data_IF_047332847245
#
_entry.id   IF_047332847245
#
_cell.length_a   1.000
_cell.length_b   1.000
_cell.length_c   1.000
_cell.angle_alpha   90.00
_cell.angle_beta   90.00
_cell.angle_gamma   90.00
#
_symmetry.space_group_name_H-M   'P 1'
#
loop_
_entity.id
_entity.type
_entity.pdbx_description
1 polymer ?
#
# COMPACT_ATOMS: atom_id res chain seq x y z
N UNK A 1 27.95 -1.46 3.41
CA UNK A 1 27.30 -1.58 4.21
C UNK A 1 26.05 -1.42 2.58
N UNK A 2 25.38 -2.45 2.63
CA UNK A 2 24.18 -2.46 1.37
C UNK A 2 22.80 -1.16 1.93
N UNK A 3 22.46 -0.23 0.91
CA UNK A 3 21.39 0.54 1.26
C UNK A 3 20.56 -0.08 0.24
N UNK A 4 19.14 0.08 0.81
CA UNK A 4 17.65 -0.58 0.13
C UNK A 4 16.48 0.58 0.38
N UNK A 5 16.24 0.49 -0.90
CA UNK A 5 15.28 2.05 -0.71
C UNK A 5 13.62 1.24 -0.79
N UNK A 6 12.70 1.33 0.34
CA UNK A 6 11.50 0.19 0.29
C UNK A 6 10.77 1.29 0.45
N UNK A 7 9.79 1.13 -0.90
CA UNK A 7 8.22 1.66 -1.49
C UNK A 7 7.21 1.30 0.42
N UNK A 8 7.42 2.64 1.21
CA UNK A 8 6.08 2.44 2.40
C UNK A 8 6.61 3.90 2.79
N UNK A 9 4.52 3.46 3.77
CA UNK A 9 4.68 5.21 3.95
C UNK A 9 5.37 5.98 5.27
N UNK A 10 5.74 5.03 5.68
CA UNK A 10 6.54 5.53 6.67
C UNK A 10 7.63 4.07 7.18
N UNK A 11 8.79 4.84 8.31
CA UNK A 11 9.53 3.84 8.66
C UNK A 11 9.06 3.28 9.85
N UNK A 12 9.13 1.70 9.74
CA UNK A 12 8.66 1.17 10.62
C UNK A 12 8.57 1.74 12.42
N UNK A 13 9.58 1.85 12.57
CA UNK A 13 10.27 2.68 13.88
C UNK A 13 10.34 4.08 14.11
N UNK A 14 9.64 4.57 13.44
CA UNK A 14 8.70 6.30 13.27
C UNK A 14 8.04 6.43 13.86
N UNK A 15 7.83 7.15 15.18
CA UNK A 15 6.84 7.65 16.11
C UNK A 15 6.14 8.77 15.17
N UNK A 16 4.62 8.69 14.41
CA UNK A 16 4.09 9.70 13.71
C UNK A 16 2.45 9.59 14.64
N UNK A 17 2.17 10.52 15.29
CA UNK A 17 0.93 11.03 15.31
C UNK A 17 -0.12 11.12 14.45
N UNK A 18 -1.42 11.16 14.63
CA UNK A 18 -2.28 10.82 13.82
C UNK A 18 -2.62 12.06 13.02
N UNK A 19 -2.27 13.67 13.56
CA UNK A 19 -2.72 14.18 12.59
C UNK A 19 -1.52 14.51 11.36
N UNK A 20 -0.07 14.25 11.74
CA UNK A 20 0.66 14.07 10.68
C UNK A 20 0.58 13.15 10.06
N UNK A 21 0.24 11.56 10.06
CA UNK A 21 -0.15 10.73 9.70
C UNK A 21 -1.21 10.97 8.28
N UNK A 22 -2.07 11.27 8.89
CA UNK A 22 -2.82 12.45 7.85
C UNK A 22 -2.46 13.35 7.03
N UNK A 23 -1.59 14.12 7.43
CA UNK A 23 -0.79 14.73 6.49
C UNK A 23 -0.05 14.12 5.64
N UNK A 24 0.75 13.28 6.16
CA UNK A 24 1.81 12.92 5.21
C UNK A 24 1.48 11.39 4.29
N UNK A 25 -0.08 10.94 4.75
CA UNK A 25 -0.65 10.07 4.02
C UNK A 25 0.20 8.77 4.67
N UNK A 26 0.98 8.95 6.10
CA UNK A 26 1.59 7.68 6.17
C UNK A 26 1.12 6.08 5.96
N UNK A 27 -0.49 5.83 6.13
CA UNK A 27 -1.37 4.85 5.51
C UNK A 27 -1.23 4.66 4.14
N UNK A 28 -0.79 5.26 3.44
CA UNK A 28 -1.14 5.26 1.90
C UNK A 28 -2.33 5.23 1.33
N UNK A 29 -3.44 5.55 2.45
CA UNK A 29 -4.65 6.08 2.25
C UNK A 29 -5.68 4.69 3.16
N UNK A 30 -4.38 4.05 3.29
CA UNK A 30 -5.32 2.76 4.02
C UNK A 30 -3.78 2.10 4.47
N UNK A 31 -4.33 1.66 6.48
CA UNK A 31 -3.55 0.91 7.00
C UNK A 31 -2.75 -0.43 6.66
N UNK A 32 -4.07 -1.67 5.96
CA UNK A 32 -3.33 -2.55 5.55
C UNK A 32 -2.22 -2.70 4.66
N UNK A 33 -1.96 -1.24 3.92
CA UNK A 33 -0.77 -1.06 3.23
C UNK A 33 0.71 -1.08 4.23
N UNK A 34 0.45 -0.48 5.52
CA UNK A 34 1.60 -0.65 6.45
C UNK A 34 1.77 -2.09 6.70
N UNK A 35 0.70 -2.78 7.06
CA UNK A 35 1.05 -4.29 7.55
C UNK A 35 1.71 -4.71 6.11
N UNK A 36 1.80 -4.57 5.08
CA UNK A 36 2.49 -5.51 4.27
C UNK A 36 4.04 -4.64 3.42
N UNK A 37 3.98 -3.42 4.11
CA UNK A 37 5.39 -2.73 4.09
C UNK A 37 5.92 -2.67 5.35
N UNK A 38 5.52 -3.19 6.41
CA UNK A 38 6.49 -3.09 7.84
C UNK A 38 7.21 -4.97 7.71
N UNK A 39 5.76 -5.51 7.45
CA UNK A 39 6.73 -7.52 7.30
C UNK A 39 8.13 -6.95 5.68
N UNK A 40 7.79 -6.28 5.22
CA UNK A 40 8.64 -6.31 4.00
C UNK A 40 10.24 -5.44 4.65
N UNK A 41 9.92 -4.42 5.73
CA UNK A 41 10.63 -4.05 6.07
C UNK A 41 11.88 -4.86 7.16
N UNK A 42 10.81 -6.01 8.11
CA UNK A 42 11.44 -6.59 8.98
C UNK A 42 11.97 -8.50 8.19
N UNK A 43 11.54 -8.10 6.99
CA UNK A 43 12.07 -9.08 6.38
C UNK A 43 13.04 -9.18 5.92
N UNK A 44 14.05 -7.62 5.39
CA UNK A 44 15.09 -7.61 5.12
C UNK A 44 15.93 -6.55 5.42
N UNK A 45 15.63 -6.55 7.35
CA UNK A 45 16.82 -6.18 8.15
C UNK A 45 17.68 -7.09 8.96
N UNK A 46 18.32 -7.21 7.88
CA UNK A 46 19.54 -8.18 8.54
C UNK A 46 21.17 -7.43 8.45
N UNK A 47 22.08 -7.57 9.13
CA UNK A 47 23.09 -7.17 9.79
C UNK A 47 23.83 -6.99 8.34
N UNK A 48 24.35 -5.59 7.92
CA UNK A 48 25.16 -4.82 6.86
C UNK A 48 24.26 -4.59 6.05
N UNK A 49 22.84 -4.28 6.08
CA UNK A 49 21.63 -3.85 5.30
C UNK A 49 20.97 -2.86 6.10
N UNK A 50 20.86 -1.77 5.22
CA UNK A 50 19.87 -0.58 5.50
C UNK A 50 19.11 -0.48 5.22
N UNK A 51 17.52 -0.40 5.32
CA UNK A 51 16.25 -0.54 4.59
C UNK A 51 15.54 0.97 4.94
N UNK A 52 15.78 2.12 4.13
CA UNK A 52 15.45 3.46 4.12
C UNK A 52 13.60 3.49 3.84
N UNK A 53 12.49 3.95 4.08
CA UNK A 53 11.65 3.96 3.67
C UNK A 53 11.81 5.46 2.33
N UNK A 54 10.70 5.20 1.24
CA UNK A 54 10.46 5.72 0.67
C UNK A 54 9.48 7.40 1.35
N UNK A 55 8.94 7.22 2.47
CA UNK A 55 8.25 8.61 3.33
C UNK A 55 8.81 9.77 3.63
N UNK A 56 10.78 9.01 3.98
CA UNK A 56 11.87 10.44 3.83
C UNK A 56 11.85 10.98 2.70
N UNK A 57 10.98 10.94 1.73
CA UNK A 57 11.58 11.30 0.43
C UNK A 57 11.14 12.41 -0.26
N UNK A 58 10.30 13.49 0.43
CA UNK A 58 9.82 14.93 0.29
C UNK A 58 9.86 15.44 -0.93
N UNK A 59 10.11 14.80 -2.24
CA UNK A 59 10.67 15.27 -3.52
C UNK A 59 10.43 14.50 -4.53
N UNK A 60 9.04 14.35 -5.30
CA UNK A 60 8.65 13.42 -6.00
C UNK A 60 8.27 13.59 -7.32
N UNK A 61 10.13 14.13 -7.79
CA UNK A 61 10.72 14.29 -8.97
C UNK A 61 11.82 13.81 -8.70
N UNK A 62 12.85 13.74 -8.15
CA UNK A 62 14.07 13.17 -7.90
C UNK A 62 14.41 11.93 -7.46
N UNK A 63 13.29 11.20 -7.75
CA UNK A 63 13.62 9.54 -6.51
C UNK A 63 14.63 8.35 -7.40
N UNK A 64 14.13 8.75 -8.97
CA UNK A 64 14.87 8.01 -9.67
C UNK A 64 16.43 8.28 -9.12
N UNK A 65 17.28 9.42 -9.18
CA UNK A 65 18.31 9.97 -9.31
C UNK A 65 18.88 9.92 -7.50
N UNK A 66 18.13 10.20 -6.71
CA UNK A 66 18.18 9.43 -5.48
C UNK A 66 19.02 7.87 -5.08
N UNK A 67 18.15 7.35 -6.02
CA UNK A 67 18.15 5.64 -6.04
C UNK A 67 19.31 5.43 -6.87
N UNK A 68 19.94 5.83 -7.33
CA UNK A 68 21.26 5.44 -8.40
C UNK A 68 22.59 6.31 -7.66
N UNK A 69 22.56 7.05 -7.11
CA UNK A 69 22.93 8.18 -5.74
C UNK A 69 23.39 7.06 -4.53
N UNK A 70 22.13 6.87 -4.00
CA UNK A 70 22.25 6.26 -2.73
C UNK A 70 22.20 5.31 -2.07
N UNK A 71 21.26 4.02 -2.74
CA UNK A 71 21.10 2.84 -3.00
C UNK A 71 21.43 1.92 -3.96
N UNK A 72 21.44 0.58 -3.41
CA UNK A 72 22.07 -0.40 -3.86
C UNK A 72 20.65 -1.34 -4.88
N UNK A 73 19.48 -1.05 -4.42
CA UNK A 73 17.84 -1.60 -4.69
C UNK A 73 17.04 -0.55 -4.50
N UNK A 74 15.96 -0.81 -5.33
CA UNK A 74 14.50 -0.46 -4.57
C UNK A 74 13.36 -1.35 -4.74
N UNK A 75 13.05 -1.42 -3.70
CA UNK A 75 11.99 -2.78 -3.13
C UNK A 75 11.16 -2.15 -3.71
N UNK A 76 10.04 -2.78 -4.02
CA UNK A 76 8.76 -2.11 -4.07
C UNK A 76 7.54 -3.29 -3.73
N UNK A 77 6.77 -3.32 -2.23
CA UNK A 77 5.84 -3.76 -1.69
C UNK A 77 4.50 -2.90 -2.40
N UNK A 78 3.81 -3.78 -3.20
CA UNK A 78 2.26 -3.32 -3.90
C UNK A 78 1.40 -3.75 -3.54
N UNK A 79 0.47 -3.65 -3.88
CA UNK A 79 -1.26 -4.14 -3.77
C UNK A 79 -1.94 -4.36 -4.69
N UNK A 80 -2.73 -3.65 -5.14
CA UNK A 80 -3.74 -3.78 -5.85
C UNK A 80 -3.55 -2.99 -6.71
N UNK A 81 -2.57 -3.04 -7.63
CA UNK A 81 -1.76 -1.56 -8.47
C UNK A 81 -2.64 -1.43 -9.58
N UNK A 82 -3.06 -2.78 -10.29
CA UNK A 82 -3.60 -2.31 -11.48
C UNK A 82 -4.62 -1.82 -11.41
N UNK A 83 -5.23 -0.80 -11.41
CA UNK A 83 -7.13 -0.20 -11.06
C UNK A 83 -6.68 1.11 -11.72
N UNK A 84 -7.99 1.45 -12.24
CA UNK A 84 -7.72 2.68 -12.87
C UNK A 84 -7.59 3.91 -11.79
N UNK A 85 -8.20 3.81 -10.85
CA UNK A 85 -7.44 4.79 -9.75
C UNK A 85 -6.32 5.39 -9.16
N UNK A 86 -5.75 4.37 -9.82
CA UNK A 86 -3.82 4.19 -9.39
C UNK A 86 -3.30 4.23 -10.73
N UNK A 87 -4.40 4.34 -11.82
CA UNK A 87 -2.73 4.30 -13.07
C UNK A 87 -2.04 6.10 -12.72
N UNK A 88 -2.42 6.80 -12.57
CA UNK A 88 -1.63 7.81 -12.44
C UNK A 88 -0.10 8.05 -11.85
N UNK A 89 -0.43 6.71 -10.40
CA UNK A 89 0.57 6.39 -9.42
C UNK A 89 1.41 5.78 -10.29
N UNK A 90 1.19 4.41 -10.71
CA UNK A 90 1.42 3.24 -11.93
C UNK A 90 2.65 3.87 -12.80
N UNK A 91 2.13 5.08 -13.41
CA UNK A 91 2.93 5.98 -14.20
C UNK A 91 3.94 6.82 -13.68
N UNK A 92 3.83 6.91 -12.36
CA UNK A 92 4.60 7.79 -11.36
C UNK A 92 6.44 6.48 -11.35
N UNK A 93 5.95 6.02 -11.05
CA UNK A 93 6.44 4.71 -10.41
C UNK A 93 7.41 4.14 -11.52
N UNK A 94 6.55 4.04 -12.63
CA UNK A 94 7.26 3.67 -14.03
C UNK A 94 8.34 4.59 -14.54
N UNK A 95 7.98 5.35 -14.38
CA UNK A 95 9.17 7.12 -14.33
C UNK A 95 10.08 6.90 -13.92
N UNK A 96 10.27 6.47 -12.76
CA UNK A 96 10.69 6.12 -11.69
C UNK A 96 12.09 5.08 -12.04
N UNK A 97 11.38 3.42 -12.39
CA UNK A 97 11.77 2.29 -12.73
C UNK A 97 13.06 2.82 -13.21
N UNK A 98 12.19 3.72 -15.13
CA UNK A 98 12.76 3.65 -15.91
C UNK A 98 14.35 4.27 -15.61
N UNK A 99 14.19 5.62 -14.82
CA UNK A 99 15.36 6.31 -14.80
C UNK A 99 16.37 5.50 -13.58
N UNK A 100 15.61 4.39 -13.01
CA UNK A 100 17.12 4.12 -12.07
C UNK A 100 18.03 2.82 -12.68
N UNK A 101 18.98 3.14 -12.51
CA UNK A 101 20.55 2.43 -13.07
C UNK A 101 20.35 1.10 -11.53
N UNK A 102 19.60 1.17 -10.80
CA UNK A 102 19.85 -0.06 -9.48
C UNK A 102 18.56 -1.42 -9.80
N UNK A 103 19.05 -2.23 -9.37
CA UNK A 103 17.90 -3.70 -9.16
C UNK A 103 16.54 -2.79 -8.76
N UNK A 104 15.26 -3.27 -9.38
CA UNK A 104 14.05 -2.98 -8.95
C UNK A 104 13.49 -4.43 -8.52
N UNK A 105 12.70 -4.61 -7.56
CA UNK A 105 12.12 -5.98 -7.05
C UNK A 105 10.99 -5.65 -6.64
N UNK A 106 10.41 -6.21 -7.03
CA UNK A 106 8.45 -6.30 -6.92
C UNK A 106 8.27 -7.30 -6.02
N UNK A 107 7.25 -6.64 -4.46
CA UNK A 107 6.87 -7.68 -3.94
C UNK A 107 5.28 -7.74 -3.62
N UNK A 108 5.39 -8.37 -4.67
CA UNK A 108 3.35 -9.00 -4.96
C UNK A 108 2.64 -7.94 -5.38
N UNK A 109 2.33 -7.52 -6.91
CA UNK A 109 1.39 -7.04 -7.33
C UNK A 109 0.21 -7.76 -7.58
N UNK A 110 -1.16 -7.08 -7.91
CA UNK A 110 -2.45 -7.65 -7.87
C UNK A 110 -3.07 -6.85 -9.03
N UNK A 111 -3.81 -7.11 -9.75
CA UNK A 111 -4.90 -6.91 -10.53
C UNK A 111 -6.28 -6.73 -9.64
N UNK A 112 -6.82 -5.70 -9.76
CA UNK A 112 -8.22 -5.53 -9.94
C UNK A 112 -9.35 -5.69 -10.51
N UNK A 113 -10.24 -6.66 -10.34
CA UNK A 113 -11.47 -7.28 -10.99
C UNK A 113 -12.57 -7.40 -10.64
N UNK A 114 -14.03 -7.90 -11.21
CA UNK A 114 -14.83 -8.05 -10.29
C UNK A 114 -15.02 -9.89 -10.19
N UNK A 115 -15.19 -10.40 -9.16
CA UNK A 115 -15.22 -11.48 -7.82
C UNK A 115 -15.15 -12.63 -9.57
N UNK A 116 -15.84 -12.57 -10.74
CA UNK A 116 -15.89 -13.47 -11.97
C UNK A 116 -14.44 -13.26 -12.63
N UNK A 117 -13.31 -12.34 -12.45
CA UNK A 117 -12.44 -12.25 -12.93
C UNK A 117 -12.57 -11.60 -14.29
N UNK A 118 -14.00 -10.21 -14.52
CA UNK A 118 -13.78 -10.02 -15.47
C UNK A 118 -12.65 -8.69 -15.31
N UNK A 119 -12.08 -8.42 -16.55
CA UNK A 119 -10.84 -7.43 -16.62
C UNK A 119 -10.98 -6.53 -18.01
N UNK A 120 -12.42 -6.36 -17.65
CA UNK A 120 -12.78 -5.35 -18.86
C UNK A 120 -12.62 -3.57 -18.72
N UNK A 121 -12.23 -3.56 -17.31
CA UNK A 121 -11.85 -2.20 -16.79
C UNK A 121 -10.24 -2.03 -16.91
N UNK A 122 -9.69 -2.61 -17.06
CA UNK A 122 -8.24 -2.54 -17.03
C UNK A 122 -7.33 -2.92 -18.45
N UNK A 123 -8.93 -3.05 -19.49
CA UNK A 123 -8.36 -2.68 -21.10
C UNK A 123 -7.78 -1.16 -21.34
N UNK A 124 -8.80 -0.12 -20.72
CA UNK A 124 -8.14 1.14 -20.61
C UNK A 124 -6.63 1.52 -20.39
N UNK A 125 -6.20 0.89 -19.43
CA UNK A 125 -5.04 1.00 -18.57
C UNK A 125 -3.74 -0.12 -19.08
N UNK A 126 -4.22 -0.66 -20.32
CA UNK A 126 -3.46 -2.56 -20.71
C UNK A 126 -2.27 -1.79 -21.09
N UNK A 127 -1.91 -0.63 -21.34
CA UNK A 127 -0.83 -0.08 -22.26
C UNK A 127 0.04 0.62 -20.75
N UNK A 128 -0.13 0.85 -20.23
CA UNK A 128 0.47 1.88 -19.17
C UNK A 128 0.71 0.05 -17.87
N UNK A 129 0.16 -0.77 -17.59
CA UNK A 129 0.60 -1.86 -16.89
C UNK A 129 1.36 -2.63 -17.73
N UNK A 130 1.75 -2.77 -19.47
CA UNK A 130 2.30 -3.26 -20.23
C UNK A 130 4.07 -2.11 -19.97
N UNK A 131 4.07 -1.00 -20.10
CA UNK A 131 4.97 -0.28 -19.34
C UNK A 131 5.39 -0.55 -18.35
N UNK A 132 4.62 -0.53 -17.64
CA UNK A 132 4.82 -0.79 -16.11
C UNK A 132 6.06 -2.47 -15.56
N UNK A 133 5.21 -3.13 -16.24
CA UNK A 133 5.65 -4.36 -15.85
C UNK A 133 7.22 -4.66 -17.08
N UNK A 134 7.54 -4.32 -18.41
CA UNK A 134 8.64 -3.68 -19.04
C UNK A 134 9.55 -3.17 -18.30
N UNK A 135 9.01 -2.12 -17.51
CA UNK A 135 10.24 -1.75 -17.16
C UNK A 135 10.98 -2.27 -15.39
N UNK A 136 9.92 -3.02 -14.97
CA UNK A 136 10.79 -3.86 -14.09
C UNK A 136 11.27 -4.82 -14.27
N UNK A 137 11.12 -5.78 -15.66
CA UNK A 137 11.62 -7.24 -15.93
C UNK A 137 13.13 -6.21 -16.30
N UNK A 138 13.00 -5.19 -17.04
CA UNK A 138 14.54 -4.16 -17.68
C UNK A 138 15.54 -4.47 -16.02
N UNK A 139 15.24 -4.85 -15.08
CA UNK A 139 15.53 -4.02 -13.60
C UNK A 139 15.67 -5.63 -12.66
N UNK A 140 15.05 -6.67 -13.32
CA UNK A 140 15.18 -7.90 -12.61
C UNK A 140 14.76 -9.57 -13.54
N UNK A 141 14.89 -9.99 -12.72
CA UNK A 141 14.65 -11.63 -13.34
C UNK A 141 13.13 -12.02 -13.72
N UNK A 142 12.30 -11.46 -12.87
CA UNK A 142 11.02 -11.24 -12.51
C UNK A 142 10.02 -10.45 -12.00
N UNK A 143 9.16 -10.36 -12.25
CA UNK A 143 7.96 -9.83 -11.42
C UNK A 143 7.07 -10.53 -10.24
N UNK A 144 7.17 -10.21 -9.10
CA UNK A 144 6.30 -10.98 -8.03
C UNK A 144 4.70 -10.47 -8.18
N UNK A 145 4.08 -11.61 -8.40
CA UNK A 145 2.36 -11.05 -7.73
C UNK A 145 1.77 -11.47 -7.04
N UNK A 146 0.61 -11.44 -6.51
CA UNK A 146 -0.41 -11.66 -5.42
C UNK A 146 -0.65 -12.72 -5.76
N UNK A 147 -0.93 -13.34 -6.56
CA UNK A 147 -2.05 -14.86 -6.99
C UNK A 147 -2.27 -15.23 -8.56
N UNK A 148 -2.69 -15.96 -8.96
CA UNK A 148 -2.65 -16.92 -10.04
C UNK A 148 -3.52 -15.99 -11.25
N UNK A 149 -4.54 -15.32 -10.27
CA UNK A 149 -5.28 -14.28 -10.95
C UNK A 149 -4.41 -13.41 -11.81
N UNK A 150 -3.77 -12.38 -11.15
CA UNK A 150 -3.09 -11.56 -11.54
C UNK A 150 -2.15 -12.26 -12.30
N UNK A 151 -1.23 -13.32 -12.59
CA UNK A 151 -0.38 -14.20 -13.17
C UNK A 151 -0.92 -14.23 -14.99
N UNK A 152 -2.04 -14.63 -14.77
CA UNK A 152 -2.62 -15.07 -15.62
C UNK A 152 -3.26 -14.09 -16.61
N UNK A 153 -3.35 -12.65 -16.11
CA UNK A 153 -3.77 -11.37 -16.27
C UNK A 153 -2.24 -10.98 -17.04
N UNK A 154 -1.53 -10.84 -16.71
CA UNK A 154 -0.18 -10.46 -17.43
C UNK A 154 0.85 -11.50 -18.75
N UNK A 155 0.21 -12.88 -18.57
CA UNK A 155 0.46 -13.87 -19.32
C UNK A 155 -0.29 -13.54 -20.29
N UNK A 156 -1.22 -12.91 -20.47
CA UNK A 156 -2.61 -12.38 -21.31
C UNK A 156 -1.84 -11.34 -22.23
N UNK A 157 -1.20 -10.35 -21.22
CA UNK A 157 -0.75 -9.45 -22.22
C UNK A 157 0.87 -9.58 -22.55
N UNK A 158 1.25 -10.77 -22.73
CA UNK A 158 2.53 -11.41 -23.52
C UNK A 158 3.76 -11.52 -22.35
N UNK A 159 3.54 -11.15 -20.64
CA UNK A 159 4.91 -11.25 -19.79
C UNK A 159 4.80 -12.73 -19.48
N UNK A 160 5.75 -13.20 -19.23
CA UNK A 160 6.36 -15.17 -18.66
C UNK A 160 7.19 -14.89 -17.43
N UNK A 161 7.84 -14.05 -17.41
CA UNK A 161 8.61 -13.76 -16.19
C UNK A 161 7.86 -13.30 -14.90
N UNK A 162 6.76 -13.91 -14.51
CA UNK A 162 5.48 -13.58 -13.70
C UNK A 162 5.93 -15.05 -12.87
N UNK A 163 6.36 -14.40 -11.45
CA UNK A 163 5.85 -15.44 -10.07
C UNK A 163 4.64 -15.15 -9.11
N UNK A 164 4.22 -16.14 -8.55
CA UNK A 164 3.33 -16.02 -7.70
C UNK A 164 3.53 -16.13 -6.29
N UNK A 165 3.98 -15.02 -5.76
CA UNK A 165 4.60 -14.89 -4.71
C UNK A 165 3.82 -14.39 -3.30
N UNK A 166 2.73 -14.17 -3.71
CA UNK A 166 1.95 -13.51 -2.51
C UNK A 166 1.66 -12.29 -1.98
N UNK A 167 1.53 -11.87 -0.73
CA UNK A 167 2.00 -10.76 -0.05
C UNK A 167 2.71 -11.21 1.03
N UNK A 168 3.66 -10.32 1.04
CA UNK A 168 4.93 -10.60 2.42
C UNK A 168 4.05 -10.04 3.61
N UNK A 169 3.43 -9.81 3.98
CA UNK A 169 2.76 -9.39 5.59
C UNK A 169 2.90 -11.00 5.88
N UNK A 170 2.18 -11.87 5.07
CA UNK A 170 2.06 -13.33 5.38
C UNK A 170 3.07 -14.28 6.24
N UNK A 171 4.12 -13.58 5.61
CA UNK A 171 5.61 -14.53 5.96
C UNK A 171 6.46 -13.25 6.95
N UNK A 172 5.83 -12.68 7.29
CA UNK A 172 6.26 -11.64 8.37
C UNK A 172 6.97 -12.81 9.76
N UNK A 173 6.22 -14.12 10.31
CA UNK A 173 6.70 -14.77 11.16
C UNK A 173 7.40 -16.24 10.76
N UNK A 174 8.02 -16.20 9.08
CA UNK A 174 8.68 -16.88 8.88
C UNK A 174 7.56 -18.68 8.08
N UNK A 175 8.52 -19.39 8.36
CA UNK A 175 7.98 -20.69 7.55
C UNK A 175 6.90 -21.33 8.82
N UNK A 176 6.47 -20.46 9.73
CA UNK A 176 5.03 -20.66 10.70
C UNK A 176 4.65 -19.71 10.87
N UNK A 177 2.62 -19.78 10.79
CA UNK A 177 2.18 -19.07 11.00
C UNK A 177 2.20 -19.13 12.58
N UNK A 178 1.92 -18.04 13.51
CA UNK A 178 1.29 -17.83 15.22
C UNK A 178 -0.41 -18.02 15.12
N UNK A 179 -0.31 -18.82 14.06
CA UNK A 179 -2.04 -19.44 14.29
C UNK A 179 -2.14 -20.13 15.20
N UNK A 180 -3.68 -19.77 15.80
CA UNK A 180 -3.82 -20.81 17.09
C UNK A 180 -5.71 -21.42 16.63
N UNK A 181 -5.53 -22.71 16.15
CA UNK A 181 -7.09 -23.14 16.05
C UNK A 181 -7.91 -23.16 17.22
N UNK A 182 -8.80 -22.62 17.04
CA UNK A 182 -9.62 -22.72 17.69
C UNK A 182 -10.21 -24.03 18.44
N UNK A 183 -10.47 -24.14 19.44
CA UNK A 183 -11.10 -25.34 20.12
C UNK A 183 -12.52 -25.53 20.17
N UNK A 184 -12.82 -24.24 20.14
CA UNK A 184 -14.61 -24.74 19.75
C UNK A 184 -14.92 -23.23 18.59
N UNK A 185 -16.01 -23.66 18.46
CA UNK A 185 -16.68 -22.32 17.76
C UNK A 185 -17.29 -20.66 18.30
N UNK A 186 -17.17 -19.61 18.06
CA UNK A 186 -17.94 -18.43 19.06
C UNK A 186 -19.02 -18.92 19.79
N UNK A 187 -18.73 -18.29 20.95
CA UNK A 187 -20.01 -18.17 21.81
C UNK A 187 -20.41 -16.43 22.18
N UNK A 188 -21.70 -16.01 22.82
CA UNK A 188 -21.74 -15.09 22.71
C UNK A 188 -20.92 -13.93 23.64
N UNK A 189 -20.15 -14.76 24.15
CA UNK A 189 -18.90 -14.02 25.37
C UNK A 189 -17.82 -13.78 24.42
N UNK A 190 -17.88 -14.49 23.02
CA UNK A 190 -16.42 -14.03 21.99
C UNK A 190 -16.26 -12.94 21.92
N UNK A 191 -15.10 -12.21 21.72
CA UNK A 191 -14.95 -10.98 21.13
C UNK A 191 -14.53 -11.00 19.42
N UNK A 192 -15.15 -10.65 18.97
CA UNK A 192 -15.46 -10.51 17.76
C UNK A 192 -14.75 -9.35 16.59
N UNK A 193 -13.71 -8.88 16.06
CA UNK A 193 -13.23 -8.02 15.13
C UNK A 193 -13.48 -8.16 14.13
N UNK A 194 -14.61 -7.20 13.41
CA UNK A 194 -15.18 -6.48 12.32
C UNK A 194 -14.17 -5.99 11.65
N UNK A 195 -14.36 -5.83 10.15
CA UNK A 195 -13.51 -4.82 9.21
C UNK A 195 -14.39 -4.86 7.72
N UNK A 196 -14.44 -3.07 7.14
CA UNK A 196 -14.82 -3.38 5.60
C UNK A 196 -14.62 -2.19 5.08
N UNK A 197 -15.04 -1.82 4.04
CA UNK A 197 -14.52 -0.81 3.18
C UNK A 197 -16.17 -0.30 3.25
N UNK A 198 -15.77 1.08 2.82
CA UNK A 198 -17.23 1.84 2.44
C UNK A 198 -18.24 1.05 1.16
N UNK A 199 -17.13 0.78 0.12
CA UNK A 199 -17.75 0.60 -1.13
C UNK A 199 -18.60 -0.98 -0.76
N UNK A 200 -18.22 -1.81 0.45
CA UNK A 200 -18.70 -3.26 0.44
C UNK A 200 -19.89 -2.64 1.28
N UNK A 201 -20.10 -1.93 2.43
CA UNK A 201 -21.60 -1.18 2.70
C UNK A 201 -22.33 -0.50 1.66
N UNK A 202 -22.02 0.29 0.83
CA UNK A 202 -22.69 0.60 -0.48
C UNK A 202 -23.15 -0.29 -1.26
N UNK A 203 -22.06 -0.98 -1.62
CA UNK A 203 -22.78 -1.90 -2.60
C UNK A 203 -22.90 -3.33 -2.91
N UNK A 204 -22.50 -3.94 -1.17
CA UNK A 204 -22.68 -5.32 -0.93
C UNK A 204 -23.23 -5.54 0.07
N UNK A 205 -24.30 -4.57 0.91
CA UNK A 205 -24.74 -4.64 2.10
C UNK A 205 -23.85 -5.22 3.47
N UNK A 206 -22.72 -5.02 3.12
CA UNK A 206 -22.10 -5.44 4.55
C UNK A 206 -22.65 -4.95 5.57
N UNK A 207 -23.64 -4.09 5.73
CA UNK A 207 -24.22 -3.48 6.71
C UNK A 207 -24.59 -4.70 7.90
N UNK A 208 -25.69 -5.18 6.89
CA UNK A 208 -26.34 -6.35 7.69
C UNK A 208 -25.77 -7.39 8.38
N UNK A 209 -24.48 -7.72 8.08
CA UNK A 209 -23.46 -8.81 8.26
C UNK A 209 -23.21 -7.79 9.73
N UNK A 210 -22.69 -6.72 9.66
CA UNK A 210 -22.60 -5.82 10.75
C UNK A 210 -23.19 -6.23 12.13
N UNK A 211 -24.57 -6.01 11.83
CA UNK A 211 -25.84 -5.86 12.59
C UNK A 211 -25.56 -7.22 13.05
N UNK A 212 -25.90 -8.31 12.29
CA UNK A 212 -26.18 -9.97 12.80
C UNK A 212 -25.03 -10.15 13.91
N UNK A 213 -23.54 -9.99 13.66
CA UNK A 213 -22.38 -10.22 14.12
C UNK A 213 -22.88 -9.62 15.50
N UNK A 214 -22.87 -8.48 15.42
CA UNK A 214 -23.11 -7.40 16.97
C UNK A 214 -24.43 -7.88 17.46
N UNK A 215 -25.14 -8.42 17.07
CA UNK A 215 -26.39 -8.94 17.50
C UNK A 215 -26.12 -10.62 18.38
N UNK A 216 -25.43 -11.19 17.88
CA UNK A 216 -24.71 -12.63 18.07
C UNK A 216 -24.19 -12.27 18.78
N UNK A 217 -23.19 -11.55 19.02
CA UNK A 217 -21.81 -11.19 19.85
C UNK A 217 -21.40 -10.30 20.31
N UNK A 218 -22.09 -9.93 21.45
CA UNK A 218 -22.25 -7.98 22.19
C UNK A 218 -20.62 -7.48 22.39
N UNK A 219 -19.89 -8.24 22.54
CA UNK A 219 -18.09 -7.95 22.61
C UNK A 219 -17.43 -7.45 20.87
N UNK A 220 -18.50 -7.28 20.31
CA UNK A 220 -17.98 -6.98 18.61
C UNK A 220 -17.31 -5.54 18.54
N UNK A 221 -16.03 -5.81 18.32
CA UNK A 221 -15.52 -4.30 17.74
C UNK A 221 -15.15 -4.45 15.87
N UNK A 222 -15.63 -2.57 15.37
CA UNK A 222 -14.86 -2.86 14.27
C UNK A 222 -13.91 -2.06 14.04
N UNK A 223 -12.58 -2.41 13.32
CA UNK A 223 -11.91 -2.05 13.17
C UNK A 223 -11.88 -1.16 11.05
N UNK A 224 -11.90 0.01 10.99
CA UNK A 224 -11.18 0.97 9.97
C UNK A 224 -9.93 1.22 9.90
N UNK A 225 -9.77 1.00 8.29
CA UNK A 225 -8.81 1.62 8.06
C UNK A 225 -8.19 1.98 6.94
N UNK A 226 -8.78 3.30 7.04
CA UNK A 226 -8.38 4.34 6.27
C UNK A 226 -8.57 6.11 6.82
N UNK A 227 -7.81 6.98 5.96
CA UNK A 227 -7.83 8.54 7.06
C UNK A 227 -8.62 8.73 6.97
N UNK A 228 -10.11 8.08 5.92
CA UNK A 228 -11.24 9.14 6.34
C UNK A 228 -12.47 8.50 7.39
N UNK A 229 -12.15 7.50 7.86
CA UNK A 229 -12.24 6.33 9.20
C UNK A 229 -11.54 7.35 10.20
N UNK A 230 -10.51 7.67 10.44
CA UNK A 230 -9.25 8.14 11.28
C UNK A 230 -10.05 9.47 11.53
N UNK A 231 -10.11 10.16 11.06
CA UNK A 231 -10.44 11.52 11.00
C UNK A 231 -12.05 12.03 11.44
N UNK A 232 -13.17 10.92 10.83
CA UNK A 232 -13.99 10.60 11.98
C UNK A 232 -14.44 10.35 13.20
N UNK A 233 -13.29 8.96 13.47
CA UNK A 233 -13.41 8.97 14.81
C UNK A 233 -12.55 10.02 15.27
N UNK A 234 -11.60 10.88 14.93
CA UNK A 234 -10.54 11.76 16.17
C UNK A 234 -11.64 13.07 15.85
N UNK A 235 -12.28 13.62 14.71
CA UNK A 235 -13.25 14.81 15.01
C UNK A 235 -14.43 14.86 14.49
N UNK A 236 -15.01 13.61 14.26
CA UNK A 236 -17.05 13.60 13.93
C UNK A 236 -16.82 14.19 12.67
N UNK A 237 -16.27 14.05 11.76
CA UNK A 237 -16.31 14.53 10.19
C UNK A 237 -16.29 13.61 8.96
N UNK A 238 -16.77 13.58 8.03
CA UNK A 238 -17.08 12.92 6.86
C UNK A 238 -17.37 13.72 5.83
N UNK A 239 -16.71 13.36 4.58
CA UNK A 239 -17.59 13.69 3.44
C UNK A 239 -18.84 13.56 2.84
N UNK A 240 -19.52 14.60 2.39
CA UNK A 240 -20.39 14.86 2.16
C UNK A 240 -21.21 13.38 1.51
N UNK A 241 -21.10 12.37 0.61
CA UNK A 241 -21.38 11.59 0.22
C UNK A 241 -21.16 10.23 1.02
N UNK A 242 -20.49 10.38 2.12
CA UNK A 242 -20.13 9.31 3.27
C UNK A 242 -21.31 9.85 4.35
N UNK A 243 -21.10 11.00 4.64
CA UNK A 243 -22.83 11.41 6.02
C UNK A 243 -23.62 10.55 5.83
N UNK A 244 -24.42 10.14 4.48
CA UNK A 244 -25.86 9.19 4.35
C UNK A 244 -25.28 7.90 4.94
N UNK A 245 -24.45 7.88 4.80
CA UNK A 245 -23.95 6.20 5.07
C UNK A 245 -24.02 5.81 6.77
N UNK A 246 -24.77 5.61 6.98
CA UNK A 246 -24.93 4.87 8.71
C UNK A 246 -24.93 4.08 9.04
N UNK A 247 -24.98 3.17 8.07
CA UNK A 247 -24.83 1.64 8.53
C UNK A 247 -23.22 1.19 8.37
N UNK A 248 -22.08 2.27 8.28
CA UNK A 248 -20.90 1.86 8.33
C UNK A 248 -20.26 2.65 9.81
N UNK A 249 -20.12 1.11 10.36
CA UNK A 249 -19.51 1.72 12.26
C UNK A 249 -18.58 2.69 12.46
N UNK A 250 -17.87 3.57 11.53
CA UNK A 250 -17.03 4.93 11.64
C UNK A 250 -18.00 5.71 11.28
N UNK A 251 -19.01 5.91 10.68
CA UNK A 251 -19.60 6.74 10.78
C UNK A 251 -20.45 7.38 12.48
N UNK A 252 -20.44 8.27 12.71
CA UNK A 252 -20.66 8.92 14.18
C UNK A 252 -21.99 8.92 14.38
N UNK A 253 -22.81 8.59 13.67
CA UNK A 253 -24.48 8.03 13.90
C UNK A 253 -24.57 6.73 14.19
N UNK A 254 -23.85 5.54 13.94
CA UNK A 254 -23.78 4.05 14.12
C UNK A 254 -23.84 3.96 15.66
N UNK A 255 -24.29 3.15 16.01
CA UNK A 255 -24.38 2.89 17.57
C UNK A 255 -22.84 2.65 18.06
N UNK A 256 -22.48 1.81 17.19
CA UNK A 256 -21.03 1.04 17.65
C UNK A 256 -20.17 1.90 17.75
N UNK A 257 -20.24 3.72 16.81
CA UNK A 257 -19.24 4.78 17.62
C UNK A 257 -19.29 5.14 18.65
N UNK A 258 -21.14 5.62 19.18
CA UNK A 258 -21.35 5.98 20.61
C UNK A 258 -20.75 5.14 21.86
N UNK A 259 -20.51 3.51 21.12
CA UNK A 259 -20.47 2.00 22.22
C UNK A 259 -19.19 2.34 22.44
N UNK A 260 -18.07 3.27 22.07
CA UNK A 260 -16.49 3.35 21.93
C UNK A 260 -16.41 1.72 21.12
N UNK A 261 -16.47 0.89 20.29
CA UNK A 261 -16.57 -0.42 19.69
C UNK A 261 -15.48 -0.20 18.63
N UNK A 262 -15.54 1.07 17.73
CA UNK A 262 -14.87 1.58 16.45
C UNK A 262 -13.08 1.85 17.14
N UNK A 263 -12.09 1.27 15.91
CA UNK A 263 -10.85 1.90 16.20
C UNK A 263 -10.28 1.81 14.90
N UNK A 264 -9.46 3.10 14.72
CA UNK A 264 -8.35 2.74 13.75
C UNK A 264 -6.90 2.36 14.00
N UNK A 265 -6.00 1.92 13.31
CA UNK A 265 -4.66 1.65 13.73
C UNK A 265 -3.88 2.80 12.74
N UNK A 266 -2.71 3.34 12.98
CA UNK A 266 -1.70 3.97 11.84
C UNK A 266 -1.15 2.99 12.63
N UNK A 267 -0.73 1.98 13.18
CA UNK A 267 0.87 1.71 13.36
C UNK A 267 0.33 -0.02 13.34
N UNK A 268 0.68 -1.02 12.22
CA UNK A 268 0.49 -2.23 12.53
C UNK A 268 1.08 -3.07 13.32
N UNK A 269 2.09 -2.71 14.22
CA UNK A 269 2.26 -3.69 15.46
C UNK A 269 1.28 -3.16 16.62
N UNK A 270 0.82 -1.89 16.64
CA UNK A 270 -0.04 -1.62 17.56
C UNK A 270 -1.74 -2.35 17.04
N UNK A 271 -1.67 -2.52 15.93
CA UNK A 271 -3.01 -3.13 15.60
C UNK A 271 -2.54 -4.94 15.93
N UNK A 272 -1.73 -5.57 15.55
CA UNK A 272 -1.89 -6.66 15.40
C UNK A 272 -1.70 -7.27 17.04
N UNK A 273 -0.83 -6.44 17.68
CA UNK A 273 -1.05 -6.59 19.41
C UNK A 273 -2.51 -7.03 19.55
N UNK A 274 -2.78 -6.00 19.85
CA UNK A 274 -4.34 -5.38 20.30
C UNK A 274 -5.47 -6.70 19.69
N UNK A 275 -4.93 -7.38 18.34
CA UNK A 275 -5.64 -8.34 17.42
C UNK A 275 -5.43 -9.61 18.63
N UNK A 276 -4.54 -9.78 19.66
CA UNK A 276 -3.91 -11.19 19.85
C UNK A 276 -5.12 -11.55 21.34
N UNK A 277 -5.95 -10.64 21.92
CA UNK A 277 -7.10 -10.80 22.88
C UNK A 277 -8.39 -10.83 21.74
N UNK A 278 -8.51 -11.08 20.88
CA UNK A 278 -9.92 -11.63 20.12
C UNK A 278 -9.66 -12.50 19.36
N UNK A 279 -10.93 -13.32 19.71
CA UNK A 279 -11.49 -14.00 19.65
C UNK A 279 -11.39 -15.09 18.33
N UNK A 280 -12.12 -14.10 17.47
CA UNK A 280 -12.09 -14.12 15.77
C UNK A 280 -12.27 -13.09 15.32
N UNK A 281 -12.07 -12.94 13.70
CA UNK A 281 -12.14 -11.47 13.15
C UNK A 281 -12.50 -12.10 11.67
N UNK A 282 -13.70 -11.27 10.87
CA UNK A 282 -14.55 -11.80 10.06
C UNK A 282 -14.78 -10.10 9.50
N UNK A 283 -14.55 -9.92 8.06
CA UNK A 283 -14.80 -8.71 7.07
C UNK A 283 -14.08 -9.13 5.79
N UNK A 284 -14.43 -7.72 4.84
CA UNK A 284 -14.10 -7.49 4.06
C UNK A 284 -12.64 -6.96 3.60
N UNK A 285 -11.79 -6.54 4.26
CA UNK A 285 -10.30 -6.12 4.32
C UNK A 285 -9.37 -7.29 4.02
N UNK A 286 -8.62 -7.76 3.40
CA UNK A 286 -8.19 -8.65 3.33
C UNK A 286 -6.72 -8.50 4.77
N UNK A 287 -6.04 -7.31 4.78
CA UNK A 287 -5.19 -7.20 5.33
C UNK A 287 -5.64 -7.07 7.14
N UNK A 288 -7.57 -6.82 7.34
CA UNK A 288 -7.56 -6.97 8.56
C UNK A 288 -7.64 -8.12 9.28
N UNK A 289 -8.12 -8.90 8.15
CA UNK A 289 -8.02 -10.22 8.74
C UNK A 289 -7.02 -10.56 8.76
N UNK A 290 -5.58 -10.45 7.65
CA UNK A 290 -4.34 -10.83 8.01
C UNK A 290 -3.70 -10.46 9.27
N UNK A 291 -3.95 -9.35 9.27
CA UNK A 291 -3.16 -8.34 11.10
C UNK A 291 -3.96 -9.39 11.99
N UNK A 292 -5.11 -10.14 12.05
CA UNK A 292 -5.59 -10.95 12.70
C UNK A 292 -4.82 -12.05 13.21
N UNK A 293 -4.83 -13.07 11.99
CA UNK A 293 -3.69 -14.04 11.26
C UNK A 293 -2.99 -14.04 11.94
N UNK A 294 -2.21 -12.63 11.90
CA UNK A 294 -0.68 -12.42 12.16
C UNK A 294 -0.41 -12.47 13.77
N UNK A 295 -1.86 -11.96 14.22
CA UNK A 295 -1.84 -11.89 16.15
C UNK A 295 -1.65 -13.00 16.80
N UNK A 296 -1.99 -14.01 15.91
CA UNK A 296 -2.91 -15.70 16.13
C UNK A 296 -4.31 -15.80 16.27
N UNK A 297 -5.02 -14.96 15.92
CA UNK A 297 -6.76 -15.44 16.14
C UNK A 297 -7.02 -15.48 14.45
N UNK A 298 -8.32 -16.30 14.69
CA UNK A 298 -8.68 -17.01 13.75
C UNK A 298 -9.59 -16.38 12.67
N UNK A 299 -9.23 -16.03 11.42
CA UNK A 299 -10.17 -15.12 10.58
C UNK A 299 -10.49 -15.60 9.34
N UNK A 300 -11.68 -15.12 9.30
CA UNK A 300 -12.83 -15.45 8.09
C UNK A 300 -12.92 -13.88 7.12
N UNK A 301 -12.38 -14.57 5.64
CA UNK A 301 -12.73 -13.55 4.57
C UNK A 301 -13.68 -13.29 4.29
N UNK A 302 -14.51 -12.29 3.97
CA UNK A 302 -16.05 -11.43 3.16
C UNK A 302 -15.53 -11.23 1.94
N UNK A 303 -15.49 -11.61 1.03
CA UNK A 303 -14.93 -11.20 -0.52
C UNK A 303 -15.74 -10.41 -1.20
N UNK A 304 -15.58 -9.13 -1.50
CA UNK A 304 -16.21 -8.29 -2.62
C UNK A 304 -15.95 -8.20 -3.79
N UNK A 305 -14.32 -8.70 -4.01
CA UNK A 305 -14.07 -8.16 -5.42
C UNK A 305 -12.58 -9.54 -5.33
N UNK A 306 -12.41 -9.46 -6.68
CA UNK A 306 -11.30 -10.37 -7.09
C UNK A 306 -9.76 -10.24 -6.45
N UNK A 307 -9.75 -8.94 -5.97
CA UNK A 307 -8.51 -8.56 -5.13
C UNK A 307 -8.25 -9.33 -3.79
N UNK A 308 -9.59 -9.36 -3.35
CA UNK A 308 -9.35 -9.85 -1.70
C UNK A 308 -9.96 -11.38 -2.17
N UNK A 309 -10.75 -11.89 -2.76
CA UNK A 309 -10.48 -13.50 -3.16
C UNK A 309 -9.18 -13.99 -3.64
N UNK A 310 -8.75 -13.67 -4.74
CA UNK A 310 -7.28 -14.09 -5.24
C UNK A 310 -6.37 -14.12 -3.98
N UNK A 311 -5.88 -13.19 -3.12
CA UNK A 311 -5.41 -13.42 -2.11
C UNK A 311 -5.98 -14.90 -0.60
N UNK A 312 -6.72 -14.26 -0.81
CA UNK A 312 -7.37 -15.48 0.19
C UNK A 312 -7.31 -17.16 -0.33
N UNK A 313 -7.50 -16.68 -1.81
CA UNK A 313 -7.37 -17.97 -2.27
C UNK A 313 -5.84 -18.74 -2.54
N UNK A 314 -4.77 -17.66 -2.42
CA UNK A 314 -3.59 -18.59 -3.34
C UNK A 314 -3.30 -18.66 -1.00
N UNK A 315 -3.23 -17.74 -0.58
CA UNK A 315 -3.18 -18.55 0.80
C UNK A 315 -4.43 -19.47 1.76
N UNK A 316 -4.73 -19.71 0.90
CA UNK A 316 -6.01 -20.63 1.70
C UNK A 316 -7.01 -20.35 2.63
N UNK A 317 -6.73 -19.00 3.04
CA UNK A 317 -7.58 -18.18 3.85
C UNK A 317 -8.69 -18.31 3.83
N UNK A 318 -9.60 -18.78 4.33
CA UNK A 318 -11.27 -19.10 4.59
C UNK A 318 -11.83 -17.71 4.59
N UNK A 319 -13.13 -18.31 2.99
CA UNK A 319 -13.32 -17.49 3.13
C UNK A 319 -14.83 -17.53 2.04
N UNK A 320 -15.77 -16.52 1.79
CA UNK A 320 -17.11 -16.45 1.21
C UNK A 320 -17.03 -15.40 0.38
N UNK A 321 -17.65 -15.42 -0.98
CA UNK A 321 -18.04 -13.92 -1.29
C UNK A 321 -19.26 -13.67 -0.94
N UNK A 322 -19.00 -12.35 -0.39
CA UNK A 322 -20.37 -11.33 0.25
C UNK A 322 -21.11 -11.76 -0.60
N UNK A 323 -21.48 -11.52 -1.99
CA UNK A 323 -22.77 -11.94 -2.89
C UNK A 323 -23.38 -13.17 -2.87
N UNK A 324 -22.97 -13.80 -2.60
CA UNK A 324 -23.97 -15.28 -2.60
C UNK A 324 -24.06 -15.35 -0.95
N UNK A 325 -23.76 -15.26 -0.20
CA UNK A 325 -24.02 -15.59 1.00
C UNK A 325 -25.67 -15.47 1.16
N UNK A 326 -26.45 -16.09 1.82
CA UNK A 326 -28.13 -15.76 1.94
C UNK A 326 -28.49 -14.57 2.93
N UNK A 327 -29.74 -14.17 2.50
CA UNK A 327 -30.21 -13.55 3.38
C UNK A 327 -29.86 -13.39 4.84
N UNK A 328 -30.33 -14.64 5.20
CA UNK A 328 -30.74 -15.07 6.89
C UNK A 328 -29.31 -15.95 7.74
N UNK A 329 -28.02 -15.89 6.55
CA UNK A 329 -26.98 -16.06 6.96
C UNK A 329 -26.34 -15.67 8.45
N UNK A 330 -26.29 -16.99 8.59
CA UNK A 330 -25.88 -16.87 10.66
C UNK A 330 -24.49 -16.64 10.55
N UNK A 331 -23.67 -16.05 11.34
CA UNK A 331 -22.34 -14.92 11.37
C UNK A 331 -21.53 -16.57 12.39
N UNK A 332 -22.02 -16.77 13.00
CA UNK A 332 -21.47 -17.91 14.04
C UNK A 332 -21.38 -19.33 13.32
N UNK A 333 -22.45 -19.58 12.25
CA UNK A 333 -21.77 -20.73 11.66
C UNK A 333 -21.21 -20.46 10.15
N UNK A 334 -20.76 -19.60 9.82
CA UNK A 334 -19.63 -19.02 9.36
C UNK A 334 -18.32 -19.38 9.71
N UNK A 335 -18.08 -19.14 11.04
CA UNK A 335 -17.11 -19.55 11.54
C UNK A 335 -17.06 -20.70 12.49
N UNK A 336 -17.86 -21.36 12.55
CA UNK A 336 -18.02 -22.36 13.46
C UNK A 336 -17.07 -23.53 11.40
N UNK A 337 -17.93 -23.20 10.71
CA UNK A 337 -17.73 -24.18 9.69
C UNK A 337 -16.07 -23.50 8.35
N UNK A 338 -15.43 -22.94 9.08
CA UNK A 338 -14.26 -22.09 8.14
C UNK A 338 -13.62 -23.02 8.74
N UNK A 339 -12.44 -23.14 8.03
CA UNK A 339 -11.40 -24.48 7.85
C UNK A 339 -9.80 -23.91 7.55
N UNK A 340 -9.14 -23.65 8.40
CA UNK A 340 -7.55 -23.16 8.36
C UNK A 340 -6.55 -24.16 8.11
N UNK A 341 -6.77 -25.14 8.20
CA UNK A 341 -5.71 -26.60 8.07
C UNK A 341 -5.33 -26.34 6.57
N UNK A 342 -5.54 -25.76 5.55
CA UNK A 342 -5.13 -25.92 4.52
C UNK A 342 -4.10 -24.39 4.32
N UNK A 343 -4.94 -23.44 5.39
CA UNK A 343 -3.62 -21.95 5.18
C UNK A 343 -2.72 -22.16 5.82
N UNK A 344 -2.57 -22.98 7.06
CA UNK A 344 -1.21 -23.60 7.76
C UNK A 344 -0.55 -24.60 7.10
N UNK A 345 -1.68 -25.88 6.64
CA UNK A 345 -0.65 -26.68 5.96
C UNK A 345 0.46 -25.88 4.78
N UNK A 346 0.17 -24.98 3.52
CA UNK A 346 0.73 -25.07 3.18
C UNK A 346 1.75 -23.75 3.38
N UNK A 347 1.35 -23.23 4.18
CA UNK A 347 1.98 -21.94 4.51
C UNK A 347 3.84 -22.05 4.40
N UNK A 348 4.16 -23.45 4.61
CA UNK A 348 5.96 -23.16 4.68
C UNK A 348 6.39 -23.28 3.05
N UNK A 349 5.44 -24.38 1.96
CA UNK A 349 6.04 -23.85 0.63
C UNK A 349 5.71 -22.47 0.39
N UNK A 350 4.35 -21.83 0.67
CA UNK A 350 4.58 -20.46 0.09
C UNK A 350 5.67 -19.39 0.95
N UNK A 351 5.98 -19.65 1.73
CA UNK A 351 7.03 -19.22 2.41
C UNK A 351 8.73 -19.47 1.93
N UNK A 352 8.62 -20.87 1.84
CA UNK A 352 10.05 -21.40 0.60
C UNK A 352 9.58 -20.56 -0.73
N UNK A 353 8.64 -20.39 -1.45
CA UNK A 353 8.27 -19.73 -2.36
C UNK A 353 9.07 -18.53 -2.52
N UNK A 354 8.51 -17.47 -1.91
CA UNK A 354 8.91 -16.10 -1.67
C UNK A 354 10.14 -16.08 -1.21
N UNK A 355 11.03 -16.92 -0.37
CA UNK A 355 12.47 -16.74 -0.28
C UNK A 355 12.99 -16.93 -1.44
N UNK A 356 13.03 -18.03 -2.13
CA UNK A 356 13.67 -18.59 -3.64
C UNK A 356 13.36 -16.89 -4.09
N UNK A 357 12.33 -16.83 -3.91
CA UNK A 357 12.10 -15.37 -5.18
C UNK A 357 12.97 -14.20 -4.73
N UNK A 358 13.48 -14.28 -3.08
CA UNK A 358 14.39 -13.08 -2.91
C UNK A 358 15.40 -13.39 -2.96
N UNK A 359 15.95 -14.77 -3.08
CA UNK A 359 16.93 -15.35 -3.51
C UNK A 359 17.76 -14.82 -4.93
N UNK A 360 16.62 -14.97 -5.63
CA UNK A 360 17.15 -14.98 -7.13
C UNK A 360 17.02 -13.57 -7.91
N UNK A 361 16.37 -12.26 -6.76
CA UNK A 361 16.91 -11.14 -6.16
C UNK A 361 17.64 -10.47 -6.37
N UNK A 362 18.54 -11.34 -5.38
CA UNK A 362 20.01 -10.95 -4.68
C UNK A 362 19.54 -10.04 -3.33
N UNK A 363 18.52 -10.58 -2.83
CA UNK A 363 17.94 -9.95 -1.80
C UNK A 363 18.11 -10.84 -0.20
N UNK A 364 19.05 -10.52 0.30
CA UNK A 364 19.13 -11.41 1.75
C UNK A 364 17.82 -10.91 2.56
N UNK A 365 17.37 -11.91 3.77
CA UNK A 365 16.37 -12.04 4.63
C UNK A 365 17.07 -12.63 5.95
N UNK A 366 16.15 -12.23 6.52
CA UNK A 366 16.06 -12.14 8.38
C UNK A 366 16.20 -13.52 8.74
N UNK A 367 15.25 -14.49 7.76
CA UNK A 367 15.85 -16.18 8.35
C UNK A 367 16.44 -16.86 7.13
N UNK A 368 17.07 -16.45 6.39
CA UNK A 368 18.58 -17.37 5.80
C UNK A 368 19.58 -16.72 6.49
N UNK A 369 19.06 -15.31 7.28
CA UNK A 369 20.16 -14.77 7.77
C UNK A 369 20.52 -15.67 9.31
N UNK A 370 18.94 -16.29 10.03
CA UNK A 370 19.13 -16.87 10.85
C UNK A 370 18.26 -16.57 12.41
N UNK A 371 18.32 -15.10 11.76
CA UNK A 371 17.78 -14.30 13.23
C UNK A 371 16.12 -13.97 13.56
N UNK A 372 15.79 -14.74 12.31
CA UNK A 372 14.32 -14.31 12.33
C UNK A 372 13.10 -13.50 12.60
N UNK A 373 14.30 -12.29 11.99
CA UNK A 373 13.66 -10.76 12.52
C UNK A 373 13.78 -10.60 14.07
N UNK A 374 14.30 -11.31 15.24
CA UNK A 374 14.52 -11.20 16.58
C UNK A 374 15.21 -9.61 16.52
N UNK A 375 15.97 -9.26 15.87
CA UNK A 375 16.87 -7.77 16.14
C UNK A 375 15.49 -6.86 16.01
N UNK A 376 14.53 -6.78 14.63
CA UNK A 376 13.60 -6.50 14.23
C UNK A 376 12.60 -5.84 15.44
N UNK A 377 12.23 -7.22 16.16
CA UNK A 377 11.22 -6.73 16.87
C UNK A 377 11.49 -6.37 18.43
N UNK A 378 12.91 -6.64 18.74
CA UNK A 378 13.61 -5.95 19.87
C UNK A 378 13.20 -4.26 19.67
N UNK A 379 14.17 -3.73 18.40
CA UNK A 379 13.72 -2.51 18.13
C UNK A 379 12.38 -2.01 17.98
N UNK A 380 11.97 -2.78 17.44
CA UNK A 380 10.49 -2.26 17.35
C UNK A 380 9.59 -2.22 19.14
N UNK A 381 10.07 -2.74 19.70
CA UNK A 381 9.03 -3.27 20.83
C UNK A 381 9.67 -1.82 21.61
N UNK A 382 11.05 -1.32 21.65
CA UNK A 382 11.72 -0.30 22.72
C UNK A 382 11.26 0.65 21.89
N UNK A 383 10.10 1.22 20.90
CA UNK A 383 9.22 2.30 20.35
C UNK A 383 7.98 2.36 20.94
N UNK A 384 7.46 3.76 21.51
CA UNK A 384 6.10 3.74 22.14
C UNK A 384 5.24 4.69 21.25
N UNK A 385 4.98 3.52 20.26
CA UNK A 385 4.23 3.64 18.82
C UNK A 385 2.45 3.85 19.32
N UNK A 386 1.87 5.02 19.02
CA UNK A 386 0.79 5.08 19.15
C UNK A 386 -0.56 4.03 19.20
N UNK A 387 -1.10 4.32 20.29
CA UNK A 387 -2.16 3.06 20.77
C UNK A 387 -3.77 3.56 19.19
N UNK A 388 -4.46 3.01 19.22
CA UNK A 388 -5.27 2.90 18.05
C UNK A 388 -6.18 4.65 18.43
N UNK A 389 -6.99 5.03 17.20
CA UNK A 389 -7.58 6.07 16.58
C UNK A 389 -9.23 5.76 17.66
N UNK A 390 -9.27 6.35 18.30
CA UNK A 390 -10.52 5.81 19.18
C UNK A 390 -11.98 6.91 18.74
N UNK A 391 -12.83 6.16 18.93
CA UNK A 391 -14.49 7.87 18.66
C UNK A 391 -14.18 8.84 19.73
N UNK A 392 -14.36 9.62 19.50
CA UNK A 392 -14.16 11.23 19.70
C UNK A 392 -15.97 10.99 20.39
N UNK A 393 -16.02 11.43 21.50
CA UNK A 393 -17.59 11.52 22.07
C UNK A 393 -18.39 12.78 21.77
N UNK A 394 -19.58 12.84 21.49
CA UNK A 394 -20.58 13.99 20.66
C UNK A 394 -19.90 15.46 21.80
N UNK A 395 -19.93 15.40 22.97
CA UNK A 395 -19.96 16.40 24.10
C UNK A 395 -17.98 17.02 23.99
N UNK A 396 -17.32 16.70 23.34
CA UNK A 396 -15.87 16.82 23.39
C UNK A 396 -15.86 17.88 22.31
N UNK A 397 -15.75 19.42 23.02
CA UNK A 397 -15.74 20.54 21.99
C UNK A 397 -14.17 21.04 22.01
N UNK A 398 -13.70 20.13 23.08
CA UNK A 398 -11.79 20.17 22.74
C UNK A 398 -11.40 19.43 21.24
N UNK A 399 -11.71 18.55 20.57
CA UNK A 399 -11.84 17.46 19.48
C UNK A 399 -11.96 18.68 18.62
N UNK A 400 -13.53 19.29 18.67
CA UNK A 400 -13.90 20.40 17.40
C UNK A 400 -12.80 21.57 17.51
N UNK A 401 -12.22 22.26 18.67
CA UNK A 401 -11.11 22.96 18.34
C UNK A 401 -10.16 22.33 18.21
N UNK A 402 -9.39 21.60 18.67
CA UNK A 402 -8.25 20.58 17.88
C UNK A 402 -8.13 21.06 16.23
N UNK A 403 -9.43 20.57 15.76
CA UNK A 403 -9.56 20.11 14.38
C UNK A 403 -9.63 21.26 13.67
N UNK A 404 -10.29 22.79 13.97
CA UNK A 404 -9.93 23.89 13.55
C UNK A 404 -8.98 24.61 13.79
N UNK A 405 -8.00 24.37 14.69
CA UNK A 405 -6.61 24.82 14.75
C UNK A 405 -5.53 23.85 13.79
N UNK A 406 -5.50 22.50 13.56
CA UNK A 406 -4.85 21.47 12.53
C UNK A 406 -5.45 22.00 11.18
N UNK A 407 -6.38 22.51 11.23
CA UNK A 407 -7.47 22.95 9.51
C UNK A 407 -6.55 23.95 9.12
N UNK A 408 -6.32 25.03 10.23
CA UNK A 408 -5.31 26.38 9.68
C UNK A 408 -4.62 26.13 10.09
N UNK A 409 -3.44 25.28 10.37
CA UNK A 409 -2.28 24.98 10.25
C UNK A 409 -2.04 24.26 8.98
N UNK A 410 -2.93 23.30 8.85
CA UNK A 410 -2.55 22.34 7.42
C UNK A 410 -2.72 23.37 6.27
N UNK A 411 -4.02 24.62 6.12
CA UNK A 411 -4.43 25.17 5.28
C UNK A 411 -3.05 25.99 5.19
N UNK A 412 -2.35 26.78 6.12
CA UNK A 412 -1.00 27.22 6.00
C UNK A 412 0.13 26.76 5.15
N UNK A 413 -0.08 25.26 5.74
CA UNK A 413 1.34 24.03 4.99
C UNK A 413 0.52 24.22 3.87
N UNK A 414 -0.49 24.09 2.80
CA UNK A 414 -0.48 24.08 2.18
C UNK A 414 -0.17 24.94 0.99
N UNK A 415 -0.73 26.44 1.07
CA UNK A 415 -0.31 27.74 0.90
C UNK A 415 0.74 27.99 0.55
N UNK A 416 1.93 27.62 2.02
CA UNK A 416 2.93 27.52 1.31
C UNK A 416 3.66 26.86 0.75
N UNK A 417 3.11 25.30 0.30
CA UNK A 417 3.86 24.71 -0.53
C UNK A 417 3.11 24.82 -1.88
N UNK A 418 2.26 25.55 -2.09
CA UNK A 418 1.36 26.09 -3.36
C UNK A 418 2.56 27.27 -3.82
N UNK A 419 2.84 28.04 -3.04
CA UNK A 419 4.00 29.27 -2.93
C UNK A 419 5.19 28.80 -3.42
N UNK A 420 5.82 27.99 -2.96
CA UNK A 420 7.21 26.73 -3.26
C UNK A 420 6.93 26.37 -4.94
N UNK A 421 5.78 25.75 -5.56
CA UNK A 421 5.76 25.19 -6.20
C UNK A 421 5.57 26.21 -7.55
N UNK A 422 4.81 27.08 -7.14
CA UNK A 422 4.87 28.00 -8.27
C UNK A 422 5.74 29.05 -8.62
N UNK A 423 6.56 28.94 -7.59
CA UNK A 423 8.30 29.62 -7.78
C UNK A 423 8.84 28.50 -8.25
N UNK A 424 9.19 27.20 -8.64
CA UNK A 424 9.93 26.38 -9.15
C UNK A 424 9.02 26.42 -10.64
N UNK A 425 7.78 26.84 -10.71
CA UNK A 425 7.33 26.23 -12.29
C UNK A 425 7.55 27.76 -13.00
N UNK A 426 7.66 28.80 -12.27
CA UNK A 426 8.01 30.28 -12.51
C UNK A 426 9.99 29.91 -13.08
N UNK A 427 10.47 29.45 -12.04
CA UNK A 427 11.75 28.98 -12.62
C UNK A 427 11.81 28.43 -14.00
N UNK A 428 11.15 26.77 -14.15
CA UNK A 428 11.50 26.35 -15.30
C UNK A 428 11.14 26.91 -15.98
N UNK A 429 10.40 28.05 -16.36
CA UNK A 429 9.74 28.90 -17.30
C UNK A 429 11.04 30.21 -17.82
N UNK A 430 11.94 30.19 -17.20
CA UNK A 430 12.55 31.22 -17.14
C UNK A 430 13.67 30.89 -18.73
N UNK A 431 13.80 31.58 -19.76
CA UNK A 431 14.48 31.09 -20.54
C UNK A 431 15.87 30.65 -20.41
N UNK A 432 16.54 29.95 -20.62
CA UNK A 432 18.37 29.82 -20.64
C UNK A 432 18.58 30.93 -20.94
N UNK A 433 19.76 31.70 -19.79
CA UNK A 433 20.71 32.78 -20.32
C UNK A 433 21.37 32.21 -21.55
N UNK A 434 21.39 33.58 -22.85
CA UNK A 434 22.32 32.91 -23.49
C UNK A 434 23.71 32.79 -23.42
N UNK A 435 24.17 31.61 -24.39
CA UNK A 435 25.79 31.47 -23.70
C UNK A 435 26.07 32.54 -23.94
N UNK A 436 27.23 32.65 -22.90
CA UNK A 436 28.28 33.30 -22.80
C UNK A 436 29.24 33.43 -23.97
N UNK A 437 29.11 34.12 -25.26
CA UNK A 437 30.13 34.23 -25.73
C UNK A 437 31.64 34.59 -25.44
N UNK A 438 32.04 32.89 -25.21
CA UNK A 438 33.80 33.09 -25.12
C UNK A 438 34.25 33.65 -26.49
N UNK A 439 35.15 34.80 -26.01
CA UNK A 439 35.72 35.40 -27.75
C UNK A 439 36.78 34.22 -27.92
N UNK A 440 36.47 33.37 -29.22
CA UNK A 440 37.50 33.06 -29.19
C UNK A 440 38.71 33.61 -30.29
N UNK A 441 39.76 33.62 -29.75
CA UNK A 441 40.78 33.98 -30.54
C UNK A 441 40.99 33.28 -31.92
N UNK A 442 40.87 34.29 -32.28
CA UNK A 442 40.56 33.96 -34.19
C UNK A 442 41.95 34.18 -34.50
N UNK A 443 43.46 33.47 -35.33
CA UNK A 443 44.47 33.96 -35.73
C UNK A 443 44.31 34.78 -36.93
N UNK A 444 44.53 35.56 -37.06
CA UNK A 444 44.49 36.53 -38.48
C UNK A 444 44.50 35.78 -39.70
N UNK A 445 44.16 35.79 -40.64
CA UNK A 445 44.25 35.05 -41.97
C UNK A 445 42.84 34.58 -42.40
N UNK A 446 41.94 34.04 -41.94
CA UNK A 446 40.88 33.17 -42.91
C UNK A 446 39.90 34.09 -43.28
N UNK A 447 39.88 35.59 -43.21
CA UNK A 447 38.41 35.63 -43.39
C UNK A 447 38.45 36.26 -45.14
N UNK A 448 39.46 35.97 -45.68
CA UNK A 448 39.80 36.81 -47.30
C UNK A 448 39.10 35.30 -48.33
N UNK A 449 38.69 34.24 -48.08
CA UNK A 449 38.70 33.20 -48.81
C UNK A 449 37.04 32.53 -48.71
N UNK A 450 36.02 33.17 -47.91
CA UNK A 450 34.80 32.81 -48.06
C UNK A 450 33.94 33.96 -48.55
N UNK A 451 34.59 35.06 -48.51
CA UNK A 451 33.69 35.92 -49.64
C UNK A 451 33.93 35.86 -50.91
N UNK A 452 34.98 35.14 -51.77
CA UNK A 452 34.35 34.90 -53.02
C UNK A 452 33.77 33.75 -53.83
N UNK A 453 33.28 33.01 -52.93
CA UNK A 453 32.72 31.39 -53.02
C UNK A 453 31.24 32.27 -53.17
N UNK A 454 30.79 32.78 -52.12
CA UNK A 454 29.77 33.19 -52.16
C UNK A 454 29.11 34.50 -53.41
N UNK A 455 29.66 35.21 -54.02
CA UNK A 455 29.28 35.96 -54.51
C UNK A 455 29.16 35.08 -56.34
N UNK A 456 30.03 34.14 -56.28
CA UNK A 456 29.57 32.79 -58.06
C UNK A 456 28.08 31.88 -57.31
N UNK A 457 27.68 31.93 -56.53
CA UNK A 457 25.98 31.23 -56.43
C UNK A 457 25.46 32.46 -56.22
N UNK A 458 25.24 33.26 -56.08
CA UNK A 458 24.00 34.06 -55.95
C UNK A 458 23.74 34.85 -57.52
N UNK A 459 24.86 34.64 -58.34
CA UNK A 459 24.64 35.16 -59.89
C UNK A 459 24.30 34.06 -61.17
N UNK A 460 24.47 33.24 -60.45
CA UNK A 460 24.25 31.83 -61.46
C UNK A 460 22.01 31.18 -60.76
N UNK A 461 21.98 32.01 -59.68
CA UNK A 461 20.11 31.39 -59.81
C UNK A 461 19.05 32.39 -60.20
N UNK A 462 19.58 33.71 -61.14
CA UNK A 462 19.26 34.88 -61.35
C UNK A 462 18.46 34.70 -62.89
N UNK A 463 19.56 33.78 -63.88
CA UNK A 463 19.73 33.68 -64.96
C UNK A 463 18.62 32.40 -65.96
N UNK A 464 18.21 31.27 -65.10
CA UNK A 464 17.65 30.46 -65.19
C UNK A 464 15.87 30.65 -64.83
#
# INVERSE_FOLDING_TARGET
>A
MTRLLMRSGKDPFEIVGLEESIERDTILTNSGNLVFSEAAHKLMDVPGVEVVSTSSDGVRGKLGDRINEEFDAFVVPLANAFRPSFEPGLKRLTRTIRRSTKPVVVLGVGGQAGVGGDVEHLRPMEETVKDFVSAVLDKGPSIGVRGEFTAEYLTSLGFRDVEVIGCPSMFRHGPELPFRQPSAGPTADSTISMNGSHALFRNQDLGRIVDRVRERFPRTIFIGQNNVEATSLRWRTLPRNLRALTSVPTNPEHPMYAEGKVRVYMDPSTWIRDLRDVDFSIGGRIHGNIAAILAGTPALVLSGDARTLELARYFQIPHHVLTTLPEDVDPARLLEEADWGPMVAGHRERFARFESYLDAHGLKNTFTHGDGGVSFEQRLAAVDLPGPVEATKADDLGAAREYVDWLREYTRSLRSERSRLLGQVHDLRRPAPAPALVPALVPAGAAARVREAGARVVRRLRRS
#
